data_IF_007885483408
#
_entry.id   IF_007885483408
#
_cell.length_a   1.000
_cell.length_b   1.000
_cell.length_c   1.000
_cell.angle_alpha   90.00
_cell.angle_beta   90.00
_cell.angle_gamma   90.00
#
_symmetry.space_group_name_H-M   'P 1'
#
loop_
_entity.id
_entity.type
_entity.pdbx_description
1 polymer ?
#
# COMPACT_ATOMS: atom_id res chain seq x y z
N UNK A 1 -3.02 -28.74 -4.22
CA UNK A 1 -1.93 -27.30 -3.32
C UNK A 1 -2.77 -26.40 -2.68
N UNK A 2 -3.21 -26.54 -1.15
CA UNK A 2 -3.94 -26.11 -0.28
C UNK A 2 -3.49 -24.69 -0.44
N UNK A 3 -4.10 -23.81 -1.11
CA UNK A 3 -4.33 -22.40 -0.90
C UNK A 3 -4.38 -22.30 0.37
N UNK A 4 -3.47 -21.62 1.40
CA UNK A 4 -3.52 -21.10 2.70
C UNK A 4 -4.81 -19.62 2.40
N UNK A 5 -6.07 -20.05 2.52
CA UNK A 5 -6.50 -18.61 2.88
C UNK A 5 -6.57 -17.75 4.03
N UNK A 6 -5.61 -18.22 5.02
CA UNK A 6 -5.10 -17.08 5.93
C UNK A 6 -4.73 -15.85 5.48
N UNK A 7 -5.37 -14.82 5.94
CA UNK A 7 -5.10 -13.75 5.70
C UNK A 7 -4.87 -12.88 7.18
N UNK A 8 -4.05 -13.75 7.91
CA UNK A 8 -3.44 -13.13 9.20
C UNK A 8 -2.35 -12.02 8.88
N UNK A 9 -1.80 -13.12 8.00
CA UNK A 9 -0.25 -12.74 7.79
C UNK A 9 0.23 -12.79 6.82
N UNK A 10 0.54 -11.66 5.42
CA UNK A 10 0.92 -11.57 4.34
C UNK A 10 2.59 -11.30 3.73
N UNK A 11 3.48 -11.94 3.26
CA UNK A 11 4.27 -11.73 3.05
C UNK A 11 4.44 -11.56 1.66
N UNK A 12 5.96 -11.64 0.82
CA UNK A 12 6.54 -12.47 -0.46
C UNK A 12 6.90 -14.14 -0.53
N UNK A 13 5.40 -14.75 -1.05
CA UNK A 13 6.31 -16.42 -1.08
C UNK A 13 5.56 -15.87 -2.81
N UNK A 14 6.59 -17.57 -3.18
CA UNK A 14 6.48 -17.73 -4.48
C UNK A 14 4.60 -17.74 -5.50
N UNK A 15 5.52 -17.60 -6.40
CA UNK A 15 3.94 -16.74 -6.71
C UNK A 15 2.64 -16.21 -6.28
N UNK A 16 3.10 -15.35 -4.98
CA UNK A 16 2.39 -14.88 -4.19
C UNK A 16 2.81 -13.57 -3.90
N UNK A 17 3.14 -11.89 -4.48
CA UNK A 17 3.48 -10.55 -3.63
C UNK A 17 2.84 -10.40 -2.55
N UNK A 18 3.06 -9.88 -1.74
CA UNK A 18 2.21 -8.91 -1.06
C UNK A 18 2.00 -8.03 -1.90
N UNK A 19 2.61 -7.02 -2.80
CA UNK A 19 2.10 -6.34 -3.45
C UNK A 19 0.66 -6.49 -4.18
N UNK A 20 0.77 -7.81 -4.76
CA UNK A 20 -0.79 -8.25 -5.32
C UNK A 20 -2.41 -8.79 -4.35
N UNK A 21 -1.67 -9.25 -3.27
CA UNK A 21 -2.76 -9.52 -2.28
C UNK A 21 -3.22 -7.71 -1.83
N UNK A 22 -2.25 -6.99 -1.60
CA UNK A 22 -2.41 -5.72 -0.94
C UNK A 22 -3.54 -4.78 -1.83
N UNK A 23 -3.19 -4.96 -3.22
CA UNK A 23 -3.42 -4.57 -4.04
C UNK A 23 -5.05 -4.90 -4.34
N UNK A 24 -5.78 -6.40 -3.67
CA UNK A 24 -6.73 -6.27 -4.03
C UNK A 24 -7.88 -5.75 -2.70
N UNK A 25 -7.05 -5.75 -1.51
CA UNK A 25 -7.72 -5.59 -0.76
C UNK A 25 -7.89 -4.06 -0.52
N UNK A 26 -7.58 -3.14 -0.91
CA UNK A 26 -7.65 -1.90 -1.45
C UNK A 26 -8.53 -1.50 -2.70
N UNK A 27 -8.78 -2.03 -3.44
CA UNK A 27 -9.12 -1.85 -4.77
C UNK A 27 -10.71 -0.53 -4.60
N UNK A 28 -11.08 -1.63 -3.94
CA UNK A 28 -12.38 -0.78 -4.00
C UNK A 28 -12.75 0.06 -2.79
N UNK A 29 -12.11 0.35 -1.57
CA UNK A 29 -11.72 1.53 -0.43
C UNK A 29 -12.58 2.32 -1.36
N UNK A 30 -13.46 3.09 -0.09
CA UNK A 30 -13.87 4.34 -0.73
C UNK A 30 -12.73 5.61 0.09
N UNK A 31 -12.57 5.02 1.47
CA UNK A 31 -11.16 5.91 1.75
C UNK A 31 -10.25 4.83 2.37
N UNK A 32 -9.00 5.27 2.36
CA UNK A 32 -7.73 4.49 2.46
C UNK A 32 -6.75 5.48 3.29
N UNK A 33 -7.08 5.32 4.30
CA UNK A 33 -6.01 5.70 5.49
C UNK A 33 -4.78 4.55 5.99
N UNK A 34 -3.98 4.83 5.98
CA UNK A 34 -2.93 4.32 6.35
C UNK A 34 -1.93 5.10 7.77
N UNK A 35 -0.99 4.62 8.30
CA UNK A 35 0.18 4.50 9.55
C UNK A 35 1.34 3.93 8.65
N UNK A 36 2.18 4.31 8.35
CA UNK A 36 3.27 3.62 8.10
C UNK A 36 4.94 4.25 8.07
N UNK A 37 5.08 3.31 9.36
CA UNK A 37 6.81 3.86 9.92
C UNK A 37 7.81 4.68 8.30
N UNK A 38 7.78 4.36 7.43
CA UNK A 38 8.45 4.51 6.16
C UNK A 38 7.61 4.58 4.89
N UNK A 39 7.96 5.88 4.45
CA UNK A 39 7.18 6.09 2.97
C UNK A 39 8.18 6.24 2.14
N UNK A 40 8.31 5.32 0.93
CA UNK A 40 8.96 5.41 -0.54
C UNK A 40 7.84 5.62 -1.34
N UNK A 41 8.34 6.45 -2.38
CA UNK A 41 7.55 7.01 -3.58
C UNK A 41 7.47 5.97 -4.29
N UNK A 42 8.22 4.87 -4.61
CA UNK A 42 8.05 4.18 -5.79
C UNK A 42 7.05 2.81 -4.93
N UNK A 43 7.17 2.81 -3.92
CA UNK A 43 6.08 1.50 -3.34
C UNK A 43 4.93 1.97 -3.56
N UNK A 44 3.95 3.54 -3.39
CA UNK A 44 3.27 3.77 -3.73
C UNK A 44 2.70 4.01 -5.43
N UNK A 45 4.02 4.52 -6.40
CA UNK A 45 3.51 4.12 -7.25
C UNK A 45 3.10 2.66 -8.00
N UNK A 46 3.52 1.68 -6.77
CA UNK A 46 3.34 0.20 -7.19
C UNK A 46 1.60 0.00 -7.42
N UNK A 47 1.32 1.35 -5.81
CA UNK A 47 -0.22 1.03 -5.16
C UNK A 47 -1.31 1.83 -6.35
N UNK A 48 -1.23 2.85 -6.81
CA UNK A 48 -2.01 3.92 -6.89
C UNK A 48 -2.58 3.46 -7.80
N UNK A 49 -3.09 2.84 -8.74
CA UNK A 49 -3.37 2.34 -9.67
C UNK A 49 -5.07 1.59 -9.18
N UNK A 50 -4.65 0.91 -8.11
CA UNK A 50 -5.43 0.12 -7.14
C UNK A 50 -6.44 1.47 -6.19
N UNK A 51 -5.95 2.79 -6.18
CA UNK A 51 -6.51 3.46 -5.40
C UNK A 51 -7.11 4.30 -6.16
N UNK A 52 -7.11 4.92 -7.50
CA UNK A 52 -7.48 5.33 -8.71
C UNK A 52 -9.23 6.18 -8.23
N UNK A 53 -10.44 4.73 -7.66
CA UNK A 53 -11.31 5.02 -7.06
C UNK A 53 -11.94 5.13 -6.43
N UNK A 54 -10.64 5.67 -5.00
CA UNK A 54 -10.67 6.01 -3.67
C UNK A 54 -10.71 7.90 -3.38
N UNK A 55 -11.77 8.09 -2.86
CA UNK A 55 -12.51 8.98 -2.92
C UNK A 55 -11.10 9.91 -1.98
N UNK A 56 -10.84 9.10 -1.16
CA UNK A 56 -10.11 9.98 0.24
C UNK A 56 -8.58 8.94 0.18
N UNK A 57 -7.43 9.77 0.39
CA UNK A 57 -6.39 9.03 0.59
C UNK A 57 -5.64 9.91 1.61
N UNK A 58 -5.55 9.28 2.66
CA UNK A 58 -4.31 10.07 4.38
C UNK A 58 -3.47 8.86 4.82
N UNK A 59 -2.62 9.39 4.44
CA UNK A 59 -1.43 8.65 4.95
C UNK A 59 -0.09 9.39 6.12
N UNK A 60 -0.54 8.65 7.51
CA UNK A 60 0.51 9.16 8.51
C UNK A 60 1.86 8.15 8.43
N UNK A 61 2.42 9.58 7.91
CA UNK A 61 4.01 8.89 8.07
C UNK A 61 5.34 9.02 9.45
N UNK A 62 5.27 8.09 9.86
CA UNK A 62 6.07 8.14 11.23
C UNK A 62 7.68 8.32 11.29
N UNK A 63 8.42 7.79 10.50
CA UNK A 63 9.54 8.11 10.90
C UNK A 63 10.32 9.01 8.98
N UNK A 64 11.05 9.65 9.20
CA UNK A 64 11.94 9.85 7.99
C UNK A 64 11.12 10.19 6.97
N UNK A 65 10.16 11.28 6.48
CA UNK A 65 9.82 11.26 5.00
C UNK A 65 11.24 12.12 4.60
N UNK A 66 11.44 10.78 3.10
CA UNK A 66 12.90 11.62 2.46
C UNK A 66 12.21 13.13 1.96
N UNK A 67 13.31 13.73 1.48
CA UNK A 67 13.50 15.28 1.32
C UNK A 67 12.50 14.98 -0.34
N UNK A 68 12.60 13.99 -0.85
CA UNK A 68 12.11 13.59 -2.52
C UNK A 68 10.68 13.78 -2.06
N UNK A 69 10.17 12.77 -1.16
CA UNK A 69 8.86 12.72 -0.52
C UNK A 69 8.42 13.63 -0.27
N UNK A 70 8.80 14.78 0.45
CA UNK A 70 7.73 16.02 0.97
C UNK A 70 8.27 16.71 -0.60
N UNK A 71 9.09 16.48 -1.18
CA UNK A 71 9.08 17.80 -2.35
C UNK A 71 7.87 17.03 -3.36
N UNK A 72 7.82 16.41 -3.29
CA UNK A 72 6.68 15.41 -4.56
C UNK A 72 5.07 15.91 -4.03
N UNK A 73 4.92 16.10 -2.50
CA UNK A 73 3.38 16.38 -1.72
C UNK A 73 3.38 17.73 -1.72
N UNK A 74 4.29 18.50 -1.99
CA UNK A 74 4.22 20.29 -2.43
C UNK A 74 3.21 20.93 -3.39
#
# INVERSE_FOLDING_TARGET
MQSSSDLTFITNENNQSLLDRFKVLIKDAKYFDCLVGYFYTSGFYALYKSLNETEKIRILIGIGTSSETYNLIK
#
